data_IF_002455899101
#
_entry.id   IF_002455899101
#
_cell.length_a   1.000
_cell.length_b   1.000
_cell.length_c   1.000
_cell.angle_alpha   90.00
_cell.angle_beta   90.00
_cell.angle_gamma   90.00
#
_symmetry.space_group_name_H-M   'P 1'
#
loop_
_entity.id
_entity.type
_entity.pdbx_description
1 polymer ?
#
# COMPACT_ATOMS: atom_id res chain seq x y z
N UNK A 1 54.16 52.17 -66.10
CA UNK A 1 54.20 50.86 -66.13
C UNK A 1 52.35 50.26 -66.07
N UNK A 2 52.14 49.14 -66.82
CA UNK A 2 51.12 48.49 -66.94
C UNK A 2 50.33 49.02 -67.12
N UNK A 3 49.02 49.15 -67.82
CA UNK A 3 47.53 48.17 -68.49
C UNK A 3 46.64 48.42 -67.33
N UNK A 4 45.36 48.37 -67.42
CA UNK A 4 44.22 47.87 -68.57
C UNK A 4 43.03 48.24 -68.70
N UNK A 5 42.52 48.80 -69.56
CA UNK A 5 41.10 48.98 -70.65
C UNK A 5 39.79 48.10 -69.11
N UNK A 6 38.86 48.77 -68.98
CA UNK A 6 37.48 49.27 -69.87
C UNK A 6 36.60 48.06 -69.63
N UNK A 7 35.52 47.91 -69.29
CA UNK A 7 34.23 46.93 -69.62
C UNK A 7 32.84 46.57 -68.55
N UNK A 8 31.97 47.80 -69.41
CA UNK A 8 30.50 47.74 -69.16
C UNK A 8 29.74 46.35 -69.40
N UNK A 9 28.85 46.30 -68.48
CA UNK A 9 27.36 46.00 -68.86
C UNK A 9 26.53 45.05 -67.97
N UNK A 10 25.36 45.25 -67.45
CA UNK A 10 24.14 44.07 -67.68
C UNK A 10 24.06 43.60 -66.42
N UNK A 11 22.88 43.80 -65.91
CA UNK A 11 21.42 43.34 -65.39
C UNK A 11 21.02 42.01 -65.16
N UNK A 12 21.12 40.98 -64.48
CA UNK A 12 19.87 39.95 -64.41
C UNK A 12 19.63 39.56 -63.33
N UNK A 13 18.56 40.12 -62.57
CA UNK A 13 18.06 39.93 -61.34
C UNK A 13 17.12 38.40 -61.07
N UNK A 14 17.99 37.51 -60.66
CA UNK A 14 16.96 35.77 -60.03
C UNK A 14 16.19 36.54 -59.04
N UNK A 15 15.06 36.81 -58.99
CA UNK A 15 14.05 36.32 -58.55
C UNK A 15 13.42 34.41 -58.15
N UNK A 16 14.18 33.96 -57.29
CA UNK A 16 13.82 33.02 -56.89
C UNK A 16 12.58 32.61 -56.10
N UNK A 17 11.01 31.95 -56.84
CA UNK A 17 9.97 31.86 -55.89
C UNK A 17 10.17 30.61 -54.95
N UNK A 18 10.87 30.70 -53.78
CA UNK A 18 10.69 29.93 -52.59
C UNK A 18 9.04 29.44 -52.16
N UNK A 19 9.31 28.67 -52.91
CA UNK A 19 7.60 27.65 -52.23
C UNK A 19 7.87 27.48 -50.78
N UNK A 20 6.86 27.66 -49.76
CA UNK A 20 6.69 27.95 -48.69
C UNK A 20 5.98 26.54 -48.13
N UNK A 21 6.86 25.38 -48.35
CA UNK A 21 6.70 24.29 -47.58
C UNK A 21 6.50 24.72 -46.28
N UNK A 22 5.27 24.55 -45.66
CA UNK A 22 5.09 24.80 -44.31
C UNK A 22 5.33 23.15 -43.72
N UNK A 23 6.17 23.18 -43.06
CA UNK A 23 6.95 22.17 -42.18
C UNK A 23 6.18 22.16 -41.04
N UNK A 24 4.81 21.58 -41.57
CA UNK A 24 3.74 20.96 -39.27
C UNK A 24 5.01 20.10 -38.63
N UNK A 25 5.67 21.11 -37.94
CA UNK A 25 5.96 20.60 -37.02
C UNK A 25 5.61 19.85 -36.34
N UNK A 26 5.11 18.33 -36.83
CA UNK A 26 4.66 17.56 -35.43
C UNK A 26 5.61 17.03 -34.46
N UNK A 27 5.29 18.12 -33.34
CA UNK A 27 5.51 18.11 -31.75
C UNK A 27 5.34 16.40 -31.91
N UNK A 28 6.67 15.84 -31.66
CA UNK A 28 7.07 14.85 -31.22
C UNK A 28 6.56 14.82 -29.73
N UNK A 29 5.55 14.43 -28.95
CA UNK A 29 5.94 14.46 -27.23
C UNK A 29 6.77 13.34 -26.95
N UNK A 30 7.87 14.50 -26.84
CA UNK A 30 8.74 13.60 -25.85
C UNK A 30 8.15 12.95 -24.81
N UNK A 31 7.94 11.15 -24.99
CA UNK A 31 7.69 10.64 -24.03
C UNK A 31 8.40 10.55 -22.88
N UNK A 32 8.09 11.90 -21.93
CA UNK A 32 8.36 11.74 -20.65
C UNK A 32 8.10 10.58 -19.72
N UNK A 33 8.93 9.84 -20.12
CA UNK A 33 8.53 8.18 -19.12
C UNK A 33 8.69 8.41 -17.79
N UNK A 34 7.66 8.88 -17.07
CA UNK A 34 8.16 9.19 -15.75
C UNK A 34 7.86 7.59 -15.10
N UNK A 35 8.90 7.50 -14.42
CA UNK A 35 8.82 6.40 -13.69
C UNK A 35 8.30 6.85 -12.22
N UNK A 36 7.59 5.99 -11.44
CA UNK A 36 7.32 5.97 -10.32
C UNK A 36 7.23 4.97 -9.28
N UNK A 37 7.95 5.12 -8.23
CA UNK A 37 9.01 3.86 -7.46
C UNK A 37 7.34 3.74 -6.39
N UNK A 38 6.83 2.51 -5.81
CA UNK A 38 6.06 2.09 -4.85
C UNK A 38 6.34 1.11 -4.19
N UNK A 39 6.30 1.65 -2.49
CA UNK A 39 6.60 1.20 -1.80
C UNK A 39 5.59 0.03 -1.30
N UNK A 40 5.83 -1.49 -1.19
CA UNK A 40 4.75 -1.90 -0.70
C UNK A 40 5.23 -3.25 -0.01
N UNK A 41 4.34 -4.05 0.93
CA UNK A 41 5.06 -4.55 2.43
C UNK A 41 4.47 -6.19 2.10
N UNK A 42 5.93 -7.23 1.94
CA UNK A 42 5.27 -8.76 0.93
C UNK A 42 5.44 -8.81 -0.07
N UNK A 43 4.63 -10.14 -0.46
CA UNK A 43 4.79 -10.39 -2.25
C UNK A 43 3.00 -9.94 -2.45
N UNK A 44 1.66 -10.42 -1.73
CA UNK A 44 0.30 -10.32 -1.59
C UNK A 44 -0.08 -9.30 -2.93
N UNK A 45 0.72 -8.16 -2.61
CA UNK A 45 -0.15 -7.21 -3.58
C UNK A 45 0.75 -6.90 -5.11
N UNK A 46 1.45 -7.53 -5.12
CA UNK A 46 2.45 -7.40 -6.33
C UNK A 46 1.80 -7.44 -7.48
N UNK A 47 1.12 -8.88 -7.94
CA UNK A 47 0.39 -9.07 -9.33
C UNK A 47 -0.60 -7.97 -9.13
N UNK A 48 -1.40 -7.27 -8.25
CA UNK A 48 -2.67 -5.94 -8.35
C UNK A 48 -1.68 -5.00 -8.86
N UNK A 49 -0.15 -4.72 -8.45
CA UNK A 49 0.35 -3.31 -8.42
C UNK A 49 0.99 -4.07 -9.85
N UNK A 50 1.42 -5.02 -10.34
CA UNK A 50 1.71 -5.26 -11.58
C UNK A 50 0.65 -4.83 -12.92
N UNK A 51 -0.63 -5.13 -12.46
CA UNK A 51 -1.66 -5.48 -13.46
C UNK A 51 -2.13 -3.54 -13.25
N UNK A 52 -1.74 -2.96 -12.61
CA UNK A 52 -2.24 -1.53 -12.51
C UNK A 52 -1.22 -0.78 -12.63
N UNK A 53 0.29 -1.42 -13.18
CA UNK A 53 1.57 -0.93 -13.49
C UNK A 53 1.40 -0.88 -15.13
N UNK A 54 0.61 -2.29 -15.86
CA UNK A 54 0.38 -2.36 -17.15
C UNK A 54 -0.56 -1.23 -18.12
N UNK A 55 -1.71 -0.98 -16.90
CA UNK A 55 -2.89 -0.15 -17.42
C UNK A 55 -2.26 1.03 -17.21
N UNK A 56 -1.77 1.68 -16.15
CA UNK A 56 -1.18 2.96 -15.98
C UNK A 56 -0.24 3.45 -17.06
N UNK A 57 0.79 2.50 -17.68
CA UNK A 57 1.78 2.30 -18.10
C UNK A 57 0.98 2.79 -19.82
N UNK A 58 -0.12 2.37 -20.50
CA UNK A 58 -0.85 2.10 -21.27
C UNK A 58 -1.46 3.16 -21.52
N UNK A 59 -2.10 3.76 -20.51
CA UNK A 59 -2.79 4.75 -20.61
C UNK A 59 -2.47 6.03 -20.48
N UNK A 60 -0.96 6.00 -20.08
CA UNK A 60 -0.67 7.60 -19.27
C UNK A 60 0.99 7.43 -19.30
N UNK A 61 1.91 6.31 -19.75
CA UNK A 61 3.17 6.25 -20.54
C UNK A 61 3.82 6.15 -18.99
N UNK A 62 3.64 6.15 -17.88
CA UNK A 62 4.30 5.96 -17.01
C UNK A 62 4.69 4.60 -16.33
N UNK A 63 5.27 4.79 -15.74
CA UNK A 63 6.09 3.10 -15.25
C UNK A 63 6.37 3.07 -13.80
N UNK A 64 5.59 1.89 -13.06
CA UNK A 64 5.22 1.77 -11.88
C UNK A 64 6.35 0.73 -11.61
N UNK A 65 7.56 1.28 -10.64
CA UNK A 65 8.25 -0.17 -9.82
C UNK A 65 8.19 -0.27 -9.16
N UNK A 66 7.96 -1.38 -8.26
CA UNK A 66 7.34 -1.82 -7.00
C UNK A 66 9.32 -2.02 -5.63
N UNK A 67 9.15 -1.41 -4.62
CA UNK A 67 10.04 -1.54 -3.75
C UNK A 67 9.30 -2.66 -2.81
N UNK A 68 9.90 -3.85 -2.50
CA UNK A 68 9.20 -4.50 -1.46
C UNK A 68 9.71 -4.41 0.06
N UNK A 69 9.35 -4.36 0.65
CA UNK A 69 10.22 -4.23 2.28
C UNK A 69 8.99 -5.72 2.95
N UNK A 70 9.95 -6.03 3.72
CA UNK A 70 9.43 -7.40 5.04
C UNK A 70 8.67 -6.84 6.20
N UNK A 71 8.66 -5.31 6.38
CA UNK A 71 8.08 -4.51 7.57
C UNK A 71 7.28 -3.87 7.38
N UNK A 72 6.91 -3.04 8.85
CA UNK A 72 5.82 -1.84 8.63
C UNK A 72 6.21 -0.71 8.58
N UNK A 73 7.51 -0.62 8.96
CA UNK A 73 7.84 0.87 9.63
C UNK A 73 9.15 1.28 8.64
N UNK A 74 9.82 0.60 7.82
CA UNK A 74 10.82 1.05 6.72
C UNK A 74 10.02 1.80 5.42
N UNK A 75 8.99 1.41 4.89
CA UNK A 75 8.14 1.92 4.10
C UNK A 75 7.70 3.57 4.27
N UNK A 76 7.41 4.32 5.38
CA UNK A 76 7.19 5.41 5.65
C UNK A 76 8.30 6.04 5.37
N UNK A 77 9.48 5.60 6.61
CA UNK A 77 10.90 6.56 6.38
C UNK A 77 11.02 6.57 4.90
N UNK A 78 11.17 5.35 3.98
CA UNK A 78 11.99 5.59 2.92
C UNK A 78 10.83 6.30 2.09
N UNK A 79 9.70 6.64 2.36
CA UNK A 79 8.94 7.84 1.59
C UNK A 79 8.89 8.87 2.12
N UNK A 80 9.74 9.16 3.16
CA UNK A 80 9.48 10.75 3.63
C UNK A 80 11.49 10.91 3.53
N UNK A 81 12.17 9.67 3.35
CA UNK A 81 13.32 9.97 2.78
C UNK A 81 13.88 10.66 1.33
N UNK A 82 12.29 10.79 0.53
CA UNK A 82 12.65 10.62 -0.85
C UNK A 82 12.89 9.05 -2.10
N UNK A 83 13.42 8.03 -1.38
CA UNK A 83 13.47 6.62 -1.39
C UNK A 83 12.57 6.03 -2.44
N UNK A 84 11.49 6.33 -2.02
CA UNK A 84 10.07 6.36 -2.73
C UNK A 84 9.11 7.27 -3.18
N UNK A 85 8.13 7.27 -3.68
CA UNK A 85 7.45 8.30 -5.18
C UNK A 85 5.59 8.38 -3.97
N UNK A 86 5.89 7.04 -3.60
CA UNK A 86 4.55 6.23 -3.10
C UNK A 86 4.92 5.34 -2.30
N UNK A 87 3.50 5.11 -1.02
CA UNK A 87 3.90 3.65 -0.45
C UNK A 87 2.22 2.75 -0.11
N UNK A 88 1.92 1.68 -0.31
CA UNK A 88 0.59 1.46 -0.23
C UNK A 88 0.39 -0.33 0.65
N UNK A 89 0.65 0.43 1.74
CA UNK A 89 0.84 -1.11 2.52
C UNK A 89 0.10 -0.86 3.90
N UNK A 90 -0.61 0.24 4.15
CA UNK A 90 -0.97 0.70 5.65
C UNK A 90 -1.98 0.88 5.62
N UNK A 91 -3.37 0.63 6.58
CA UNK A 91 -4.19 1.45 6.50
C UNK A 91 -4.13 2.61 7.93
N UNK A 92 -5.87 3.11 7.86
CA UNK A 92 -5.62 4.18 8.00
C UNK A 92 -5.14 5.08 9.03
N UNK A 93 -5.74 4.34 10.18
CA UNK A 93 -4.92 4.18 11.80
C UNK A 93 -3.60 4.05 11.82
N UNK A 94 -2.93 3.05 11.32
CA UNK A 94 -1.34 2.99 11.21
C UNK A 94 -0.79 4.07 10.57
N UNK A 95 -1.31 4.54 9.75
CA UNK A 95 -0.63 6.09 9.06
C UNK A 95 -0.65 6.89 9.90
N UNK A 96 -1.59 7.48 10.28
CA UNK A 96 -1.89 8.55 11.17
C UNK A 96 -0.87 8.41 12.35
N UNK A 97 -1.12 7.43 13.21
CA UNK A 97 -0.17 7.01 13.97
C UNK A 97 1.52 7.37 13.58
N UNK A 98 1.91 6.75 12.96
CA UNK A 98 3.31 6.86 12.36
C UNK A 98 3.55 8.09 12.17
N UNK A 99 3.28 8.75 11.02
CA UNK A 99 2.93 9.85 10.58
C UNK A 99 3.15 11.22 10.98
N UNK A 100 2.21 10.88 12.53
CA UNK A 100 2.89 12.22 13.86
C UNK A 100 3.91 11.95 14.00
N UNK A 101 4.20 10.63 14.37
CA UNK A 101 5.53 10.02 14.77
C UNK A 101 6.69 10.91 13.80
N UNK A 102 6.70 11.02 12.64
CA UNK A 102 7.81 11.70 11.63
C UNK A 102 6.95 13.09 11.12
N UNK A 103 6.82 13.79 12.34
CA UNK A 103 6.26 15.42 12.13
C UNK A 103 5.34 15.50 10.68
N UNK A 104 4.52 15.14 10.18
CA UNK A 104 3.08 14.40 9.72
C UNK A 104 3.73 15.04 8.21
N UNK A 105 4.52 15.18 7.16
CA UNK A 105 5.50 14.84 6.77
C UNK A 105 4.05 14.16 5.31
N UNK A 106 3.82 13.13 5.18
CA UNK A 106 3.21 12.35 4.40
C UNK A 106 1.45 12.76 4.59
N UNK A 107 1.11 12.47 3.25
CA UNK A 107 -0.36 12.86 2.98
C UNK A 107 -1.49 11.60 2.59
N UNK A 108 -2.41 10.81 2.85
CA UNK A 108 -3.06 9.81 1.93
C UNK A 108 -3.18 10.63 0.50
N UNK A 109 -3.28 9.70 -0.54
CA UNK A 109 -3.37 10.28 -1.83
C UNK A 109 -4.73 9.42 -2.51
N UNK A 110 -5.13 7.97 -1.87
CA UNK A 110 -6.00 7.19 -2.28
C UNK A 110 -6.14 6.35 -1.33
N UNK A 111 -7.69 5.90 -1.06
CA UNK A 111 -8.19 4.39 -0.60
C UNK A 111 -8.07 3.46 -1.05
N UNK A 112 -7.74 2.34 -0.85
CA UNK A 112 -7.49 0.94 -1.41
C UNK A 112 -8.53 0.00 -0.93
N UNK A 113 -7.84 -0.96 0.19
CA UNK A 113 -9.19 -1.74 0.41
C UNK A 113 -8.87 -2.03 1.86
N UNK A 114 -9.97 -3.24 1.98
CA UNK A 114 -9.62 -3.47 3.60
C UNK A 114 -9.56 -4.60 3.54
N UNK A 115 -9.39 -5.28 4.10
CA UNK A 115 -8.04 -6.87 4.99
C UNK A 115 -8.99 -6.67 6.50
N UNK A 116 -9.87 -7.61 6.70
CA UNK A 116 -9.69 -8.21 7.74
C UNK A 116 -8.68 -8.91 8.43
N UNK A 117 -8.22 -8.40 9.88
CA UNK A 117 -7.60 -9.54 10.73
C UNK A 117 -8.07 -10.90 11.08
N UNK A 118 -7.15 -11.44 11.47
CA UNK A 118 -7.36 -12.94 12.37
C UNK A 118 -6.83 -13.58 12.85
N UNK A 119 -7.57 -14.28 14.17
CA UNK A 119 -6.69 -15.25 14.93
C UNK A 119 -6.66 -16.27 13.99
N UNK A 120 -5.60 -17.06 14.14
CA UNK A 120 -5.15 -18.50 13.40
C UNK A 120 -4.84 -19.36 14.57
N UNK A 121 -4.94 -20.81 14.32
CA UNK A 121 -4.12 -21.77 15.19
C UNK A 121 -3.49 -22.69 14.16
N UNK A 122 -2.63 -23.48 14.48
CA UNK A 122 -2.20 -24.86 13.36
C UNK A 122 -2.63 -26.09 14.78
N UNK A 123 -3.14 -25.72 15.90
CA UNK A 123 -3.20 -27.02 17.25
C UNK A 123 -5.06 -27.01 17.28
N UNK A 124 -5.54 -25.68 17.33
CA UNK A 124 -6.84 -25.97 17.70
C UNK A 124 -7.55 -25.60 16.19
N UNK A 125 -8.90 -26.40 16.05
CA UNK A 125 -9.99 -26.41 15.25
C UNK A 125 -11.15 -25.09 15.56
N UNK A 126 -11.33 -25.14 16.65
CA UNK A 126 -12.17 -24.09 16.95
C UNK A 126 -12.19 -22.97 18.34
N UNK A 127 -12.41 -21.86 18.95
CA UNK A 127 -11.81 -21.09 19.86
C UNK A 127 -11.93 -22.05 21.52
N UNK A 128 -12.49 -22.43 21.29
CA UNK A 128 -12.97 -24.09 22.77
C UNK A 128 -11.94 -24.53 22.85
N UNK A 129 -11.23 -24.91 21.97
CA UNK A 129 -9.98 -25.32 21.97
C UNK A 129 -8.75 -24.84 22.72
N UNK A 130 -8.77 -23.59 22.70
CA UNK A 130 -7.43 -22.92 23.25
C UNK A 130 -7.70 -23.30 24.72
N UNK A 131 -6.63 -23.89 24.84
CA UNK A 131 -6.58 -24.67 26.60
C UNK A 131 -6.03 -23.47 27.22
N UNK A 132 -6.13 -23.22 28.59
CA UNK A 132 -5.64 -22.45 30.12
C UNK A 132 -3.96 -22.58 29.33
N UNK A 133 -3.69 -21.32 29.98
CA UNK A 133 -2.08 -21.07 29.93
C UNK A 133 -1.42 -20.85 28.03
N UNK A 134 -2.43 -21.34 27.18
CA UNK A 134 -1.98 -21.52 25.61
C UNK A 134 -1.36 -19.80 25.52
N UNK A 135 -0.75 -19.59 24.62
CA UNK A 135 0.31 -18.52 24.23
C UNK A 135 -0.43 -17.75 22.87
N UNK A 136 -0.63 -16.90 23.23
CA UNK A 136 -1.15 -16.37 21.48
C UNK A 136 -0.53 -15.02 21.22
N UNK A 137 0.20 -14.94 19.84
CA UNK A 137 1.29 -14.17 19.40
C UNK A 137 0.16 -13.00 19.01
N UNK A 138 0.54 -11.61 19.23
CA UNK A 138 0.00 -10.96 18.46
C UNK A 138 1.01 -9.53 18.08
N UNK A 139 1.00 -8.69 16.92
CA UNK A 139 1.32 -7.51 16.38
C UNK A 139 1.81 -6.46 17.91
N UNK A 140 3.12 -6.03 17.88
CA UNK A 140 3.66 -4.94 18.82
C UNK A 140 3.44 -3.72 18.67
N UNK A 141 3.22 -3.26 17.19
CA UNK A 141 3.22 -1.85 17.34
C UNK A 141 1.74 -1.12 17.37
N UNK A 142 1.78 -0.56 17.96
CA UNK A 142 0.20 0.21 19.00
C UNK A 142 -1.24 -0.24 18.25
N UNK A 143 -1.06 -0.11 17.13
CA UNK A 143 -2.11 0.49 16.29
C UNK A 143 -2.77 -0.80 16.51
N UNK A 144 -1.81 -2.21 15.39
CA UNK A 144 -2.58 -3.42 15.09
C UNK A 144 -2.16 -4.49 16.51
N UNK A 145 -0.82 -4.17 17.30
CA UNK A 145 -1.75 -4.34 18.86
C UNK A 145 -3.25 -3.99 19.37
N UNK A 146 -3.45 -3.12 19.70
CA UNK A 146 -4.84 -2.94 20.15
C UNK A 146 -6.02 -3.09 19.12
N UNK A 147 -5.95 -3.69 17.82
CA UNK A 147 -6.31 -4.39 16.83
C UNK A 147 -6.67 -5.50 17.00
N UNK A 148 -5.34 -5.99 17.31
CA UNK A 148 -5.32 -7.09 18.22
C UNK A 148 -5.95 -8.08 19.18
N UNK A 149 -5.42 -6.73 20.08
CA UNK A 149 -6.36 -7.23 21.20
C UNK A 149 -8.01 -7.58 21.13
N UNK A 150 -8.46 -6.29 20.29
CA UNK A 150 -10.01 -6.21 19.74
C UNK A 150 -10.62 -7.78 19.09
N UNK A 151 -9.56 -8.44 18.51
CA UNK A 151 -10.08 -9.32 17.98
C UNK A 151 -10.17 -10.33 18.66
N UNK A 152 -9.45 -11.08 19.72
CA UNK A 152 -8.90 -11.34 21.32
C UNK A 152 -10.52 -11.47 22.16
N UNK A 153 -10.87 -9.74 22.16
CA UNK A 153 -12.22 -9.32 22.97
C UNK A 153 -13.40 -9.98 21.74
N UNK A 154 -13.31 -10.00 21.06
CA UNK A 154 -14.69 -10.20 19.82
C UNK A 154 -14.48 -11.78 20.08
N UNK A 155 -13.35 -12.87 20.11
CA UNK A 155 -13.12 -14.08 20.71
C UNK A 155 -13.78 -14.61 22.31
N UNK A 156 -13.97 -13.28 22.77
CA UNK A 156 -14.80 -13.83 24.45
C UNK A 156 -13.36 -13.86 24.86
N UNK A 157 -12.32 -14.14 25.04
CA UNK A 157 -10.64 -14.50 25.51
C UNK A 157 -10.25 -13.67 26.48
N UNK A 158 -10.45 -12.07 26.24
CA UNK A 158 -9.84 -11.53 27.34
C UNK A 158 -10.97 -10.16 27.15
N UNK A 159 -10.70 -9.37 28.30
CA UNK A 159 -10.92 -8.19 28.50
C UNK A 159 -9.68 -7.33 28.40
N UNK A 160 -9.50 -6.34 28.06
CA UNK A 160 -8.60 -4.83 28.77
C UNK A 160 -9.64 -3.57 29.00
N UNK A 161 -8.99 -2.66 29.80
CA UNK A 161 -9.23 -1.16 29.72
C UNK A 161 -8.82 -0.21 28.65
N UNK A 162 -10.55 -0.19 28.42
CA UNK A 162 -10.23 0.63 26.65
C UNK A 162 -10.21 2.08 27.14
N UNK A 163 -9.71 2.78 28.63
CA UNK A 163 -9.85 4.11 28.57
C UNK A 163 -8.04 4.31 28.24
N UNK A 164 -7.13 3.58 28.30
CA UNK A 164 -5.91 3.66 27.98
C UNK A 164 -6.01 3.67 26.97
N UNK A 165 -5.00 4.73 26.25
CA UNK A 165 -4.52 4.67 25.06
C UNK A 165 -3.63 3.94 24.64
N UNK A 166 -3.45 3.71 23.20
CA UNK A 166 -2.54 2.50 23.02
C UNK A 166 -2.33 1.22 23.89
N UNK A 167 -3.70 0.39 24.05
CA UNK A 167 -3.50 -0.21 24.98
C UNK A 167 -3.02 -1.77 24.74
N UNK A 168 -2.19 -2.23 25.57
CA UNK A 168 -1.12 -3.22 25.39
C UNK A 168 -1.68 -4.69 26.32
N UNK A 169 -0.74 -5.59 26.13
CA UNK A 169 -1.19 -7.32 26.78
C UNK A 169 -1.05 -6.40 28.28
N UNK A 170 -0.09 -5.64 29.14
CA UNK A 170 -0.49 -5.50 30.33
C UNK A 170 -1.83 -4.73 30.59
N UNK A 171 -2.51 -4.74 29.89
CA UNK A 171 -4.03 -3.71 30.08
C UNK A 171 -4.93 -4.60 30.39
N UNK A 172 -4.87 -5.62 30.04
CA UNK A 172 -6.22 -6.86 29.94
C UNK A 172 -6.19 -7.05 31.34
N UNK A 173 -7.86 -6.95 32.24
CA UNK A 173 -8.44 -6.49 33.04
C UNK A 173 -9.33 -7.92 33.09
N UNK A 174 -9.38 -8.93 32.12
CA UNK A 174 -9.89 -10.06 32.61
C UNK A 174 -9.45 -11.25 31.17
N UNK A 175 -9.29 -12.19 32.17
CA UNK A 175 -8.32 -13.16 31.33
C UNK A 175 -8.48 -14.60 32.05
N UNK A 176 -9.79 -15.49 32.28
CA UNK A 176 -10.05 -16.27 32.53
C UNK A 176 -9.39 -17.65 32.26
N UNK A 177 -8.79 -17.76 30.66
CA UNK A 177 -7.97 -18.87 30.48
C UNK A 177 -6.60 -19.03 30.72
N UNK A 178 -5.86 -17.73 31.58
CA UNK A 178 -4.61 -17.56 31.94
C UNK A 178 -3.77 -17.65 30.26
N UNK A 179 -4.40 -16.89 29.50
CA UNK A 179 -3.52 -16.87 28.33
C UNK A 179 -2.00 -15.61 28.48
N UNK A 180 -1.34 -16.42 27.88
CA UNK A 180 0.41 -15.64 27.83
C UNK A 180 -0.22 -14.40 26.21
N UNK A 181 0.02 -13.64 26.70
CA UNK A 181 0.05 -12.69 25.01
C UNK A 181 1.80 -12.65 24.74
N UNK A 182 2.09 -12.68 23.55
CA UNK A 182 3.13 -12.61 23.06
C UNK A 182 3.12 -11.71 22.15
N UNK A 183 3.59 -10.40 22.40
CA UNK A 183 3.80 -9.14 21.05
C UNK A 183 5.43 -9.52 20.79
N UNK A 184 4.99 -10.22 18.90
CA UNK A 184 6.00 -9.90 18.29
C UNK A 184 5.90 -8.66 16.98
N UNK A 185 6.94 -8.41 16.16
CA UNK A 185 6.65 -7.63 14.70
C UNK A 185 5.94 -8.28 13.86
N UNK A 186 4.82 -7.70 13.53
CA UNK A 186 3.88 -7.88 12.68
C UNK A 186 4.27 -9.06 11.37
N UNK A 187 5.18 -8.64 10.73
CA UNK A 187 6.16 -9.44 9.35
C UNK A 187 6.74 -11.03 10.32
N UNK A 188 6.92 -10.88 11.73
CA UNK A 188 7.04 -12.14 11.96
C UNK A 188 6.05 -13.06 12.69
N UNK A 189 4.78 -12.13 12.81
CA UNK A 189 3.57 -13.18 13.23
C UNK A 189 3.41 -14.62 13.13
N UNK A 190 3.40 -14.73 11.80
CA UNK A 190 3.31 -16.04 11.09
C UNK A 190 4.41 -16.95 11.27
N UNK A 191 5.60 -16.73 11.63
CA UNK A 191 6.70 -17.66 12.25
C UNK A 191 6.31 -17.80 13.42
N UNK A 192 5.99 -16.75 14.45
CA UNK A 192 5.33 -17.08 15.54
C UNK A 192 4.90 -17.93 15.85
N UNK A 193 3.20 -18.39 14.56
CA UNK A 193 2.05 -19.22 15.23
C UNK A 193 2.92 -20.65 14.86
N UNK A 194 3.84 -20.62 14.18
CA UNK A 194 4.33 -21.87 14.46
C UNK A 194 5.04 -22.41 15.67
N UNK A 195 4.97 -21.80 16.93
CA UNK A 195 5.44 -22.09 18.04
C UNK A 195 4.76 -21.39 19.15
N UNK A 196 3.78 -20.75 18.94
CA UNK A 196 2.67 -20.42 20.23
C UNK A 196 1.40 -21.05 19.50
N UNK A 197 0.33 -21.15 20.30
CA UNK A 197 -1.01 -21.95 20.10
C UNK A 197 -1.79 -20.83 19.33
N UNK A 198 -1.95 -19.74 19.48
CA UNK A 198 -2.46 -19.16 18.11
C UNK A 198 -1.39 -17.55 17.85
N UNK A 199 -2.42 -16.99 17.13
CA UNK A 199 -1.64 -15.68 16.44
C UNK A 199 -3.13 -14.67 16.14
N UNK A 200 -2.66 -13.60 16.41
CA UNK A 200 -3.46 -12.89 15.33
C UNK A 200 -2.53 -12.13 14.34
N UNK A 201 -2.95 -12.40 12.98
CA UNK A 201 -2.23 -11.78 11.91
C UNK A 201 -2.75 -10.97 11.02
N UNK A 202 -1.75 -10.18 10.68
CA UNK A 202 -2.85 -9.54 9.63
C UNK A 202 -2.66 -9.88 8.45
N UNK A 203 -3.73 -9.63 7.01
CA UNK A 203 -4.13 -10.02 6.35
C UNK A 203 -2.68 -10.22 4.93
N UNK A 204 -2.11 -9.43 4.89
CA UNK A 204 -1.15 -9.57 3.70
C UNK A 204 0.33 -10.74 4.36
N UNK A 205 0.38 -10.76 5.23
CA UNK A 205 1.49 -11.73 5.87
C UNK A 205 0.73 -12.97 6.20
N UNK A 206 -0.39 -13.03 6.63
CA UNK A 206 -1.09 -14.67 6.50
C UNK A 206 -1.38 -15.12 4.78
N UNK A 207 -1.44 -14.24 3.61
CA UNK A 207 -1.66 -14.37 2.40
C UNK A 207 -0.20 -14.71 2.25
N UNK A 208 0.82 -13.97 1.99
CA UNK A 208 2.00 -14.38 1.46
C UNK A 208 2.38 -15.87 1.90
N UNK A 209 2.11 -16.01 3.26
CA UNK A 209 2.15 -17.27 3.91
C UNK A 209 1.04 -18.37 3.40
N UNK A 210 0.52 -18.09 2.59
CA UNK A 210 -0.80 -19.12 1.93
C UNK A 210 -1.39 -19.96 3.11
N UNK A 211 -1.69 -19.27 4.50
CA UNK A 211 -2.24 -19.86 5.49
C UNK A 211 -3.32 -20.15 4.87
N UNK A 212 -4.30 -21.66 5.56
CA UNK A 212 -5.50 -21.76 5.14
C UNK A 212 -6.45 -21.51 5.92
N UNK A 213 -7.52 -21.71 5.19
CA UNK A 213 -9.00 -20.85 6.05
C UNK A 213 -9.60 -21.87 7.34
N UNK A 214 -8.71 -23.39 7.18
CA UNK A 214 -9.30 -24.42 8.14
C UNK A 214 -8.41 -23.79 9.36
N UNK A 215 -7.31 -22.65 9.11
CA UNK A 215 -6.38 -22.38 10.85
C UNK A 215 -6.96 -21.17 11.06
N UNK A 216 -8.35 -20.54 10.23
CA UNK A 216 -8.78 -19.46 11.05
C UNK A 216 -9.62 -19.89 12.25
N UNK A 217 -9.46 -19.41 13.34
CA UNK A 217 -10.24 -19.33 14.47
C UNK A 217 -10.82 -18.45 14.51
N UNK A 218 -10.94 -16.96 14.14
CA UNK A 218 -11.76 -15.75 14.13
C UNK A 218 -11.27 -14.95 12.89
N UNK A 219 -12.63 -14.68 12.50
CA UNK A 219 -12.23 -13.13 11.67
C UNK A 219 -12.94 -11.97 12.30
N UNK A 220 -11.76 -10.91 11.95
CA UNK A 220 -12.95 -9.77 12.63
C UNK A 220 -13.48 -8.90 12.05
N UNK A 221 -14.64 -9.08 12.95
CA UNK A 221 -15.66 -8.13 12.13
C UNK A 221 -15.82 -6.98 12.33
N UNK A 222 -15.69 -6.58 10.73
CA UNK A 222 -15.97 -4.76 10.30
C UNK A 222 -17.25 -4.70 9.40
N UNK A 223 -17.77 -4.95 10.32
CA UNK A 223 -19.31 -4.27 9.83
C UNK A 223 -19.30 -2.89 10.20
N UNK A 224 -18.85 -2.69 11.24
CA UNK A 224 -19.27 -1.66 12.02
C UNK A 224 -17.43 -0.62 12.16
N UNK A 225 -17.37 0.54 12.11
CA UNK A 225 -16.17 1.08 12.37
C UNK A 225 -14.89 0.68 11.74
N UNK A 226 -15.28 1.37 10.20
CA UNK A 226 -13.98 0.39 8.91
C UNK A 226 -13.11 1.44 8.69
N UNK A 227 -13.41 2.74 8.90
CA UNK A 227 -12.74 3.82 8.05
C UNK A 227 -11.05 3.56 8.54
N UNK A 228 -10.96 3.28 10.35
CA UNK A 228 -9.86 3.32 10.59
C UNK A 228 -8.85 2.01 10.34
N UNK A 229 -9.53 1.21 9.62
CA UNK A 229 -8.68 0.16 9.21
C UNK A 229 -8.61 -0.45 7.65
N UNK A 230 -9.42 1.13 6.92
CA UNK A 230 -9.27 0.92 5.21
C UNK A 230 -7.51 1.30 5.23
N UNK A 231 -7.15 0.38 3.85
CA UNK A 231 -5.56 0.69 3.20
C UNK A 231 -5.74 1.68 2.42
N UNK A 232 -4.47 2.60 2.17
CA UNK A 232 -4.13 4.00 1.74
C UNK A 232 -2.85 3.28 0.62
N UNK A 233 -3.09 5.57 -0.27
CA UNK A 233 -1.56 5.62 -0.93
C UNK A 233 -1.44 6.84 0.09
N UNK A 234 0.00 6.34 0.46
CA UNK A 234 0.52 7.48 0.86
C UNK A 234 1.64 8.66 0.02
N UNK A 235 1.52 9.35 -0.06
CA UNK A 235 2.51 9.87 -0.72
C UNK A 235 3.03 11.63 0.20
N UNK A 236 4.40 12.14 -0.48
CA UNK A 236 4.85 13.20 0.18
C UNK A 236 3.83 14.39 0.55
N UNK A 237 3.90 15.12 1.56
CA UNK A 237 2.66 15.89 1.09
C UNK A 237 2.48 17.35 0.35
N UNK A 238 4.15 17.39 -0.09
CA UNK A 238 4.83 18.68 -1.17
C UNK A 238 4.17 17.95 -2.61
N UNK A 239 3.86 16.79 -2.39
CA UNK A 239 4.02 16.37 -3.75
C UNK A 239 2.46 15.17 -4.15
N UNK A 240 1.39 15.97 -3.03
CA UNK A 240 0.63 14.74 -2.81
C UNK A 240 -0.12 15.21 -4.53
N UNK A 241 -0.27 16.65 -4.98
CA UNK A 241 -1.02 17.00 -5.87
C UNK A 241 -0.37 16.50 -7.35
N UNK A 242 0.77 16.19 -7.61
CA UNK A 242 1.16 15.54 -8.82
C UNK A 242 0.44 14.83 -9.79
N UNK A 243 0.19 15.23 -11.20
CA UNK A 243 -1.09 14.89 -11.53
C UNK A 243 -0.72 13.30 -12.33
N UNK A 244 0.97 12.76 -12.22
CA UNK A 244 1.33 11.79 -12.41
C UNK A 244 0.66 10.57 -10.95
N UNK A 245 0.85 11.12 -10.00
CA UNK A 245 0.13 10.22 -8.94
C UNK A 245 -1.15 10.28 -8.83
N UNK A 246 -2.12 11.24 -9.08
CA UNK A 246 -3.36 11.30 -9.71
C UNK A 246 -4.01 10.58 -10.41
N UNK A 247 -2.92 10.32 -11.59
CA UNK A 247 -3.45 9.22 -12.59
C UNK A 247 -3.40 7.90 -12.14
N UNK A 248 -2.31 7.52 -11.49
CA UNK A 248 -2.34 6.15 -10.35
C UNK A 248 -3.21 5.77 -9.64
N UNK A 249 -4.17 6.77 -8.75
CA UNK A 249 -4.74 6.64 -8.02
C UNK A 249 -6.47 6.29 -8.75
N UNK A 250 -6.27 7.21 -10.15
CA UNK A 250 -7.85 7.18 -10.71
C UNK A 250 -7.74 5.48 -11.67
N UNK A 251 -6.23 4.98 -11.72
CA UNK A 251 -6.67 3.64 -12.43
C UNK A 251 -6.78 2.18 -11.21
N UNK A 252 -5.88 2.46 -10.10
CA UNK A 252 -6.32 1.86 -8.96
C UNK A 252 -7.95 2.35 -8.71
N UNK A 253 -8.72 2.78 -8.60
CA UNK A 253 -9.93 3.04 -7.99
C UNK A 253 -10.90 2.85 -9.19
N UNK A 254 -10.89 1.63 -10.22
CA UNK A 254 -11.99 1.11 -11.48
C UNK A 254 -12.33 0.49 -10.83
N UNK A 255 -13.55 -0.27 -12.07
CA UNK A 255 -14.31 -1.29 -11.63
C UNK A 255 -13.17 -2.61 -12.41
N UNK A 256 -12.35 -1.98 -13.01
CA UNK A 256 -11.39 -3.44 -13.56
C UNK A 256 -10.38 -3.85 -11.93
N UNK A 257 -10.09 -2.94 -11.62
CA UNK A 257 -9.06 -3.46 -9.95
C UNK A 257 -10.37 -3.58 -9.31
N UNK A 258 -11.37 -3.38 -8.97
CA UNK A 258 -12.05 -4.26 -8.26
C UNK A 258 -12.20 -5.65 -9.09
N UNK A 259 -12.43 -6.23 -10.17
CA UNK A 259 -12.89 -7.20 -10.67
C UNK A 259 -11.07 -8.34 -10.18
N UNK A 260 -10.24 -7.35 -9.94
CA UNK A 260 -8.74 -8.04 -10.22
C UNK A 260 -8.64 -8.61 -8.50
N UNK A 261 -9.06 -7.41 -7.63
CA UNK A 261 -8.75 -7.76 -6.21
C UNK A 261 -10.06 -8.76 -6.13
N UNK A 262 -11.09 -8.88 -6.81
CA UNK A 262 -11.89 -10.50 -6.56
C UNK A 262 -11.51 -11.98 -6.92
N UNK A 263 -10.95 -11.40 -8.00
CA UNK A 263 -10.02 -12.87 -8.79
C UNK A 263 -8.97 -13.27 -7.37
N UNK A 264 -8.10 -12.22 -7.47
CA UNK A 264 -6.93 -12.45 -6.64
C UNK A 264 -6.80 -12.95 -4.92
N UNK A 265 -7.99 -12.04 -4.38
CA UNK A 265 -8.12 -12.50 -3.16
C UNK A 265 -9.53 -13.00 -2.79
N UNK A 266 -10.27 -12.89 -3.33
CA UNK A 266 -11.89 -13.70 -3.32
C UNK A 266 -12.58 -12.95 -2.19
N UNK A 267 -12.41 -13.85 -0.85
CA UNK A 267 -12.99 -13.00 -0.18
C UNK A 267 -12.41 -12.26 1.02
N UNK A 268 -10.85 -12.31 1.24
CA UNK A 268 -9.79 -12.31 2.12
C UNK A 268 -9.38 -10.94 1.58
N UNK A 269 -10.11 -9.99 0.90
CA UNK A 269 -9.40 -8.44 0.90
C UNK A 269 -10.67 -7.73 -0.11
N UNK A 270 -11.31 -6.54 0.22
CA UNK A 270 -11.99 -5.97 -0.28
C UNK A 270 -11.89 -4.18 -0.70
N UNK A 271 -12.23 -4.11 -2.09
CA UNK A 271 -12.47 -2.79 -2.06
C UNK A 271 -12.94 -1.65 -1.20
N UNK A 272 -12.03 -0.49 -0.76
CA UNK A 272 -12.88 0.55 -0.03
C UNK A 272 -13.35 1.51 -0.37
N UNK A 273 -12.28 2.24 -1.16
CA UNK A 273 -12.15 3.50 -1.78
C UNK A 273 -13.96 4.01 -1.82
N UNK A 274 -14.96 3.27 -2.06
CA UNK A 274 -16.60 4.19 -1.66
C UNK A 274 -17.25 3.78 -0.19
N UNK A 275 -16.14 3.29 0.44
CA UNK A 275 -16.87 3.02 1.67
C UNK A 275 -16.91 4.37 2.53
N UNK A 276 -17.78 5.05 3.31
CA UNK A 276 -18.09 6.08 4.13
C UNK A 276 -17.39 5.83 5.00
#
# INVERSE_FOLDING_TARGET
MHKVKLGLLVASALVTAGVGVAAQEQGVLAADNKTVTVGVVGDTARELWENIGQRVKKEYGITIKLKEFNDYVKPNQALVDGSLDLNAFQTKIFFDDQNKKMGSKLTSIGKTVIVPMRLYSLKADKLSDIKSGATIAVPNDATNEQRALNVLVQAKLIKYNTKVTDPTAKDITWNPKKLNIKEVDAGQAVSALKTTDAAVINGNFAHDAKLADKDILLTQNLKKNVDPYINLIAARKTEANKKVYKQIVKVYQTAETKAEIKKLFGNSQYPAWNLK
#
